data_IF_415860878218
#
_entry.id   IF_415860878218
#
_cell.length_a   1.000
_cell.length_b   1.000
_cell.length_c   1.000
_cell.angle_alpha   90.00
_cell.angle_beta   90.00
_cell.angle_gamma   90.00
#
_symmetry.space_group_name_H-M   'P 1'
#
loop_
_entity.id
_entity.type
_entity.pdbx_description
1 polymer ?
#
# COMPACT_ATOMS: atom_id res chain seq x y z
N UNK A 1 -26.72 -14.15 -9.69
CA UNK A 1 -25.47 -13.26 -8.87
C UNK A 1 -26.07 -12.32 -7.47
N UNK A 2 -25.74 -12.16 -6.39
CA UNK A 2 -26.16 -11.03 -5.57
C UNK A 2 -26.00 -9.78 -6.38
N UNK A 3 -26.33 -8.97 -6.81
CA UNK A 3 -26.08 -7.35 -7.18
C UNK A 3 -26.45 -6.63 -5.67
N UNK A 4 -25.26 -5.99 -5.14
CA UNK A 4 -25.76 -4.98 -4.07
C UNK A 4 -26.16 -3.59 -4.39
N UNK A 5 -25.99 -3.75 -5.58
CA UNK A 5 -27.02 -1.98 -6.22
C UNK A 5 -25.96 -0.98 -6.39
N UNK A 6 -24.82 -0.99 -5.70
CA UNK A 6 -23.65 -0.10 -5.60
C UNK A 6 -22.58 -0.03 -6.64
N UNK A 7 -22.37 0.71 -7.16
CA UNK A 7 -20.93 0.64 -8.34
C UNK A 7 -19.86 0.42 -7.20
N UNK A 8 -19.34 -0.61 -7.56
CA UNK A 8 -18.87 -0.95 -6.83
C UNK A 8 -17.29 -1.53 -7.97
N UNK A 9 -15.93 -1.05 -7.48
CA UNK A 9 -14.66 -1.75 -8.27
C UNK A 9 -13.82 -2.97 -7.95
N UNK A 10 -13.17 -3.72 -8.86
CA UNK A 10 -12.05 -4.53 -7.99
C UNK A 10 -10.88 -4.34 -8.86
N UNK A 11 -10.15 -3.87 -7.23
CA UNK A 11 -8.34 -4.19 -7.20
C UNK A 11 -8.13 -4.91 -7.62
N UNK A 12 -7.23 -5.61 -8.52
CA UNK A 12 -6.20 -6.34 -8.52
C UNK A 12 -5.23 -6.72 -7.96
N UNK A 13 -4.49 -6.94 -6.62
CA UNK A 13 -3.37 -6.35 -5.77
C UNK A 13 -1.82 -7.44 -6.48
N UNK A 14 -1.46 -6.48 -6.29
CA UNK A 14 0.31 -6.22 -6.51
C UNK A 14 1.32 -6.09 -5.83
N UNK A 15 1.29 -7.13 -4.85
CA UNK A 15 2.51 -7.09 -3.63
C UNK A 15 4.23 -7.19 -3.95
N UNK A 16 4.72 -6.93 -3.15
CA UNK A 16 6.26 -6.88 -3.22
C UNK A 16 6.58 -8.01 -3.51
N UNK A 17 7.97 -7.93 -4.07
CA UNK A 17 8.85 -9.26 -4.55
C UNK A 17 9.18 -9.91 -2.85
N UNK A 18 9.42 -8.73 -1.91
CA UNK A 18 9.50 -9.45 -0.59
C UNK A 18 8.33 -10.07 0.26
N UNK A 19 7.45 -9.81 -0.28
CA UNK A 19 6.42 -11.08 0.25
C UNK A 19 5.98 -12.53 -0.81
N UNK A 20 7.14 -12.67 -1.67
CA UNK A 20 7.56 -14.16 -2.32
C UNK A 20 8.47 -14.79 -1.31
N UNK A 21 9.25 -13.90 -0.70
CA UNK A 21 10.11 -14.49 -0.02
C UNK A 21 9.94 -15.22 1.33
N UNK A 22 8.90 -14.92 1.67
CA UNK A 22 8.33 -15.49 3.15
C UNK A 22 8.80 -15.50 4.20
N UNK A 23 9.71 -14.75 4.54
CA UNK A 23 10.87 -13.97 5.39
C UNK A 23 10.70 -12.90 5.87
N UNK A 24 9.64 -12.00 5.72
CA UNK A 24 9.16 -11.03 5.92
C UNK A 24 9.74 -9.24 5.56
N UNK A 25 10.47 -10.05 4.34
CA UNK A 25 11.20 -9.11 3.22
C UNK A 25 10.25 -7.94 3.32
N UNK A 26 9.16 -8.16 2.72
CA UNK A 26 8.47 -7.36 2.55
C UNK A 26 8.14 -5.95 3.45
N UNK A 27 8.53 -5.96 4.46
CA UNK A 27 8.41 -4.68 5.78
C UNK A 27 9.96 -4.67 5.83
N UNK A 28 11.16 -5.15 5.07
CA UNK A 28 12.35 -4.44 4.88
C UNK A 28 13.11 -3.86 3.69
N UNK A 29 12.31 -4.54 3.10
CA UNK A 29 12.64 -3.80 1.04
C UNK A 29 14.09 -4.17 1.32
N UNK A 30 14.63 -3.85 0.08
CA UNK A 30 16.49 -4.19 -0.72
C UNK A 30 16.93 -5.55 -0.30
N UNK A 31 15.84 -6.51 -1.13
CA UNK A 31 15.66 -7.84 -1.21
C UNK A 31 17.18 -8.34 -1.57
N UNK A 32 18.64 -7.71 -2.16
CA UNK A 32 19.97 -7.76 -2.72
C UNK A 32 19.77 -8.56 -3.98
N UNK A 33 18.99 -7.87 -4.63
CA UNK A 33 18.05 -8.27 -6.28
C UNK A 33 17.89 -7.29 -6.70
N UNK A 34 18.87 -6.95 -8.08
CA UNK A 34 18.82 -6.30 -8.86
C UNK A 34 17.28 -5.87 -9.98
N UNK A 35 17.34 -4.77 -10.55
CA UNK A 35 16.23 -4.32 -11.07
C UNK A 35 16.09 -5.61 -12.57
N UNK A 36 16.62 -6.25 -12.91
CA UNK A 36 16.58 -7.16 -13.58
C UNK A 36 15.30 -8.70 -13.58
N UNK A 37 16.10 -8.84 -11.85
CA UNK A 37 14.95 -9.78 -11.20
C UNK A 37 14.19 -9.10 -11.16
N UNK A 38 13.87 -8.27 -10.15
CA UNK A 38 12.30 -7.89 -10.12
C UNK A 38 11.35 -7.32 -11.29
N UNK A 39 12.02 -7.27 -12.72
CA UNK A 39 11.54 -6.96 -14.01
C UNK A 39 10.87 -8.28 -13.97
N UNK A 40 11.52 -9.64 -14.06
CA UNK A 40 11.05 -10.54 -14.41
C UNK A 40 10.35 -11.70 -13.65
N UNK A 41 10.34 -11.11 -12.17
CA UNK A 41 9.15 -11.35 -11.37
C UNK A 41 7.75 -11.31 -11.29
N UNK A 42 7.73 -9.54 -11.58
CA UNK A 42 6.83 -9.01 -11.66
C UNK A 42 6.30 -8.84 -13.61
N UNK A 43 6.75 -8.75 -14.48
CA UNK A 43 5.93 -8.97 -16.21
C UNK A 43 5.23 -10.21 -15.52
N UNK A 44 5.21 -11.39 -15.75
CA UNK A 44 4.49 -12.64 -15.61
C UNK A 44 3.53 -12.59 -14.44
N UNK A 45 3.24 -11.72 -13.17
CA UNK A 45 2.36 -11.77 -12.48
C UNK A 45 0.93 -10.39 -13.41
N UNK A 46 2.02 -9.40 -14.12
CA UNK A 46 1.36 -8.34 -14.12
C UNK A 46 0.46 -8.81 -15.08
N UNK A 47 0.80 -9.57 -16.20
CA UNK A 47 0.81 -10.32 -17.50
C UNK A 47 -0.59 -10.99 -17.21
N UNK A 48 -0.60 -11.75 -16.25
CA UNK A 48 -1.97 -13.05 -16.09
C UNK A 48 -3.05 -11.71 -14.99
N UNK A 49 -2.61 -10.89 -14.19
CA UNK A 49 -3.70 -9.99 -13.27
C UNK A 49 -4.34 -8.53 -14.60
N UNK A 50 -4.03 -8.27 -15.89
CA UNK A 50 -3.91 -7.58 -16.44
C UNK A 50 -4.96 -8.45 -17.19
N UNK A 51 -4.92 -9.73 -17.54
CA UNK A 51 -5.72 -10.70 -18.55
C UNK A 51 -7.14 -10.69 -17.61
N UNK A 52 -6.94 -10.21 -16.41
CA UNK A 52 -8.37 -10.48 -15.46
C UNK A 52 -9.20 -9.76 -15.63
N UNK A 53 -8.66 -8.20 -16.36
CA UNK A 53 -9.37 -7.14 -16.94
C UNK A 53 -9.74 -6.66 -15.63
N UNK A 54 -9.37 -6.53 -14.62
CA UNK A 54 -9.80 -5.60 -13.16
C UNK A 54 -10.15 -3.93 -13.49
N UNK A 55 -10.83 -3.17 -12.65
CA UNK A 55 -11.22 -1.92 -12.55
C UNK A 55 -9.93 -0.89 -12.66
N UNK A 56 -9.12 -1.99 -11.42
CA UNK A 56 -7.62 -1.13 -10.95
C UNK A 56 -6.70 -2.29 -10.89
N UNK A 57 -5.34 -1.53 -11.00
CA UNK A 57 -4.25 -2.42 -10.05
C UNK A 57 -3.56 -1.84 -9.02
N UNK A 58 -3.90 -2.54 -7.91
CA UNK A 58 -3.31 -2.04 -6.40
C UNK A 58 -1.85 -2.45 -6.30
N UNK A 59 -0.80 -1.57 -6.71
CA UNK A 59 0.64 -1.64 -6.12
C UNK A 59 0.96 -1.55 -4.61
N UNK A 60 0.57 -2.51 -4.32
CA UNK A 60 0.47 -2.32 -2.48
C UNK A 60 1.84 -2.62 -1.68
N UNK A 61 1.87 -2.16 -0.12
CA UNK A 61 3.12 -2.42 0.33
C UNK A 61 4.05 -2.60 0.20
N UNK A 62 4.56 -2.04 -0.99
CA UNK A 62 5.75 -1.11 -1.67
C UNK A 62 6.85 -1.32 -0.59
N UNK A 63 7.78 -1.71 -0.38
CA UNK A 63 8.90 -1.04 0.49
C UNK A 63 9.81 -0.25 0.09
N UNK A 64 10.39 -0.20 -1.39
CA UNK A 64 11.20 -0.11 -1.47
C UNK A 64 11.22 0.82 -3.13
N UNK A 65 11.74 2.15 -3.15
CA UNK A 65 11.14 2.51 -4.70
C UNK A 65 12.05 2.41 -5.73
N UNK A 66 12.88 1.06 -5.73
CA UNK A 66 13.61 0.96 -6.68
C UNK A 66 12.73 0.13 -7.36
N UNK A 67 11.80 -0.82 -6.26
CA UNK A 67 10.70 -1.91 -6.95
C UNK A 67 9.99 -0.93 -7.86
N UNK A 68 9.00 0.20 -7.18
CA UNK A 68 8.09 1.10 -8.08
C UNK A 68 8.44 1.53 -8.97
N UNK A 69 9.79 1.76 -9.19
CA UNK A 69 10.28 2.42 -10.96
C UNK A 69 10.21 1.10 -11.80
N UNK A 70 10.52 0.05 -11.19
CA UNK A 70 10.58 -1.39 -12.32
C UNK A 70 8.86 -1.38 -12.52
N UNK A 71 8.36 -1.08 -11.23
CA UNK A 71 6.83 -1.23 -11.55
C UNK A 71 5.95 -0.13 -12.91
N UNK A 72 6.64 1.09 -12.61
CA UNK A 72 6.02 1.88 -13.16
C UNK A 72 6.65 1.92 -14.79
N UNK A 73 7.65 1.53 -15.00
CA UNK A 73 8.26 1.12 -16.17
C UNK A 73 7.67 -0.17 -16.95
N UNK A 74 6.78 -1.15 -16.36
CA UNK A 74 6.37 -2.53 -17.08
C UNK A 74 4.66 -2.08 -17.25
N UNK A 75 4.21 -0.87 -16.43
CA UNK A 75 2.91 -0.60 -16.60
C UNK A 75 2.79 0.86 -17.55
N UNK A 76 3.96 1.23 -18.46
CA UNK A 76 4.01 2.49 -18.79
C UNK A 76 2.71 2.79 -20.34
N UNK A 77 2.65 1.37 -20.88
CA UNK A 77 1.36 1.20 -21.81
C UNK A 77 0.27 0.45 -21.03
N UNK A 78 0.02 0.53 -19.82
CA UNK A 78 -1.44 0.15 -19.42
C UNK A 78 -2.25 0.74 -19.54
N UNK A 79 -3.68 0.51 -19.86
CA UNK A 79 -4.54 1.65 -19.80
C UNK A 79 -5.60 1.07 -18.77
N UNK A 80 -5.04 -0.23 -17.69
CA UNK A 80 -5.76 0.03 -16.37
C UNK A 80 -5.03 0.86 -14.95
N UNK A 81 -6.12 1.81 -14.68
CA UNK A 81 -5.79 2.78 -13.79
C UNK A 81 -5.09 1.99 -12.60
N UNK A 82 -4.20 2.70 -11.70
CA UNK A 82 -3.54 1.81 -11.03
C UNK A 82 -2.97 3.02 -9.71
N UNK A 83 -3.22 2.51 -8.52
CA UNK A 83 -2.37 2.97 -7.49
C UNK A 83 -1.10 2.90 -6.73
N UNK A 84 0.08 3.63 -6.56
CA UNK A 84 1.00 2.93 -5.78
C UNK A 84 0.75 3.17 -4.21
N UNK A 85 0.82 2.34 -3.11
CA UNK A 85 1.11 2.45 -1.87
C UNK A 85 2.18 1.70 -1.19
N UNK A 86 3.18 2.17 -0.17
CA UNK A 86 3.91 2.31 -0.19
C UNK A 86 3.61 1.42 1.80
N UNK A 87 5.10 0.83 2.09
CA UNK A 87 4.98 0.36 3.28
C UNK A 87 6.35 1.01 3.67
N UNK A 88 5.81 1.73 5.86
CA UNK A 88 6.40 2.95 5.73
C UNK A 88 6.89 2.36 7.39
N UNK A 89 7.78 3.48 7.88
CA UNK A 89 8.38 2.69 8.65
C UNK A 89 8.33 4.59 10.32
N UNK A 90 8.68 4.81 11.00
CA UNK A 90 9.09 6.23 11.84
C UNK A 90 9.82 6.86 11.05
N UNK A 91 10.19 8.13 10.90
CA UNK A 91 10.90 9.29 10.51
C UNK A 91 10.59 9.16 9.08
N UNK A 92 9.36 9.06 8.81
CA UNK A 92 8.54 9.44 7.89
C UNK A 92 9.26 8.76 6.15
N UNK A 93 9.79 7.32 6.64
CA UNK A 93 10.70 6.74 5.15
C UNK A 93 9.96 5.56 4.62
N UNK A 94 9.91 5.17 3.80
CA UNK A 94 9.56 4.03 2.99
C UNK A 94 10.51 2.65 4.08
N UNK A 95 9.70 1.73 4.22
CA UNK A 95 11.09 0.30 4.96
C UNK A 95 12.12 0.08 4.52
N UNK A 96 12.13 0.26 3.08
CA UNK A 96 13.93 0.24 2.83
C UNK A 96 14.55 1.70 2.94
N UNK A 97 13.69 3.03 3.72
CA UNK A 97 14.89 3.74 3.91
C UNK A 97 14.39 5.26 3.12
N UNK A 98 14.07 5.37 2.07
CA UNK A 98 13.73 6.11 1.11
C UNK A 98 12.16 7.19 2.23
N UNK A 99 13.24 8.69 1.56
CA UNK A 99 12.31 9.28 1.90
C UNK A 99 10.73 9.62 1.32
N UNK A 100 9.54 9.88 2.39
CA UNK A 100 8.38 9.44 1.54
C UNK A 100 8.02 10.33 0.71
N UNK A 101 8.57 11.57 0.68
CA UNK A 101 8.03 12.50 -0.13
C UNK A 101 8.53 12.58 -1.28
N UNK A 102 10.02 11.83 -1.48
CA UNK A 102 10.53 11.53 -2.96
C UNK A 102 9.79 10.25 -3.29
N UNK A 103 9.42 9.19 -2.65
CA UNK A 103 8.24 8.37 -3.41
C UNK A 103 7.45 8.29 -3.63
N UNK A 104 6.25 9.52 -2.78
CA UNK A 104 5.18 10.17 -3.61
C UNK A 104 5.21 10.85 -4.88
N UNK A 105 6.65 11.90 -5.13
CA UNK A 105 7.07 12.30 -6.46
C UNK A 105 7.07 10.87 -7.36
N UNK A 106 7.93 10.18 -7.38
CA UNK A 106 8.28 9.04 -8.34
C UNK A 106 6.30 8.74 -8.47
N UNK A 107 5.91 8.37 -8.00
CA UNK A 107 4.45 7.71 -8.52
C UNK A 107 3.19 8.73 -8.76
N UNK A 108 3.48 9.67 -9.20
CA UNK A 108 3.03 10.63 -10.05
C UNK A 108 2.35 10.61 -10.91
N UNK A 109 2.24 9.44 -11.66
CA UNK A 109 1.76 8.99 -13.01
C UNK A 109 0.63 8.20 -12.36
N UNK A 110 0.49 7.84 -11.13
CA UNK A 110 -0.44 6.63 -10.91
C UNK A 110 -1.95 7.15 -10.63
N UNK A 111 -3.02 6.74 -10.28
CA UNK A 111 -3.73 7.48 -10.23
C UNK A 111 -4.04 7.99 -8.67
N UNK A 112 -3.40 7.45 -7.28
CA UNK A 112 -3.76 7.64 -6.08
C UNK A 112 -2.13 7.03 -5.45
N UNK A 113 -1.50 7.70 -5.04
CA UNK A 113 -0.45 7.42 -4.41
C UNK A 113 -0.68 7.53 -2.54
N UNK A 114 -0.11 6.05 -1.71
CA UNK A 114 -0.08 6.18 -0.71
C UNK A 114 0.48 5.63 0.25
N UNK A 115 -0.27 4.79 1.02
CA UNK A 115 0.44 4.04 2.75
C UNK A 115 -0.59 3.10 2.72
N UNK A 116 0.06 1.66 3.35
CA UNK A 116 -0.79 0.51 3.60
C UNK A 116 -0.15 -0.20 4.62
N UNK A 117 -0.50 -0.92 5.11
CA UNK A 117 -0.04 -2.07 6.17
C UNK A 117 1.21 -1.38 6.99
N UNK A 118 1.20 -0.03 7.52
CA UNK A 118 1.73 0.63 8.18
C UNK A 118 0.71 1.27 9.21
N UNK A 119 1.33 1.27 10.53
CA UNK A 119 0.64 1.81 11.77
C UNK A 119 -0.09 2.80 11.66
N UNK A 120 -1.49 2.97 11.97
CA UNK A 120 -2.37 4.39 11.87
C UNK A 120 -1.35 5.57 12.48
N UNK A 121 -0.80 5.29 13.71
CA UNK A 121 0.30 6.55 13.86
C UNK A 121 0.60 7.28 13.27
N UNK A 122 0.96 6.90 12.44
CA UNK A 122 2.40 7.64 11.56
C UNK A 122 1.96 7.74 10.02
N UNK A 123 0.50 7.68 9.93
CA UNK A 123 0.11 8.06 8.80
C UNK A 123 -0.26 9.58 8.31
N UNK A 124 -0.57 10.01 9.38
CA UNK A 124 -0.89 11.72 9.60
C UNK A 124 0.51 12.33 9.17
N UNK A 125 1.79 11.95 9.97
CA UNK A 125 2.81 12.21 10.11
C UNK A 125 3.60 11.51 8.44
N UNK A 126 3.06 10.93 8.09
CA UNK A 126 3.63 10.77 6.32
C UNK A 126 2.67 11.34 5.31
N UNK A 127 1.44 11.40 5.39
CA UNK A 127 0.89 12.72 4.77
C UNK A 127 1.20 13.86 4.91
N UNK A 128 1.49 14.21 5.94
CA UNK A 128 1.84 15.59 6.16
C UNK A 128 3.23 15.96 5.33
N UNK A 129 4.17 14.66 5.50
CA UNK A 129 5.87 15.46 4.82
C UNK A 129 5.81 15.57 3.41
N UNK A 130 5.01 15.43 2.51
CA UNK A 130 4.86 15.06 1.45
C UNK A 130 3.60 15.29 0.63
N UNK A 131 4.44 16.56 -0.69
CA UNK A 131 2.62 17.31 -1.13
C UNK A 131 2.51 16.31 -2.48
N UNK A 132 1.15 16.12 -2.65
CA UNK A 132 0.58 15.10 -3.86
C UNK A 132 0.01 15.42 -4.79
N UNK A 133 -0.04 15.72 -5.88
CA UNK A 133 -0.96 16.50 -7.24
C UNK A 133 -2.19 15.23 -7.12
N UNK A 134 -2.38 14.07 -6.86
CA UNK A 134 -3.31 13.20 -6.62
C UNK A 134 -3.46 13.10 -5.35
N UNK A 135 -4.50 12.36 -5.62
CA UNK A 135 -5.43 11.29 -3.91
C UNK A 135 -4.34 10.88 -3.47
N UNK A 136 -4.72 11.12 -2.18
CA UNK A 136 -3.96 9.88 -0.99
C UNK A 136 -4.83 8.57 -1.14
N UNK A 137 -3.92 7.46 -0.97
CA UNK A 137 -4.68 6.30 -0.80
C UNK A 137 -4.04 5.73 0.82
N UNK A 138 -4.99 5.42 1.71
CA UNK A 138 -4.68 4.91 2.48
C UNK A 138 -5.37 3.99 3.43
N UNK A 139 -4.63 2.91 4.05
CA UNK A 139 -5.27 1.28 4.49
C UNK A 139 -4.23 1.12 5.39
N UNK A 140 -4.20 1.50 6.92
CA UNK A 140 -3.31 1.06 7.43
C UNK A 140 -3.44 -0.27 8.19
N UNK A 141 -2.63 -0.53 8.79
CA UNK A 141 -2.69 -1.65 9.84
C UNK A 141 -3.78 -1.66 11.05
N UNK A 142 -4.05 -2.24 11.74
CA UNK A 142 -4.66 -2.14 13.32
C UNK A 142 -3.81 -1.74 14.39
N UNK A 143 -2.27 -1.59 14.11
CA UNK A 143 -1.58 -1.00 14.87
C UNK A 143 -0.77 -2.24 15.79
N UNK A 144 -1.01 -3.37 15.64
CA UNK A 144 -0.44 -4.31 16.42
C UNK A 144 0.59 -4.70 16.14
N UNK A 145 1.49 -5.29 16.61
CA UNK A 145 2.96 -6.00 16.41
C UNK A 145 2.74 -7.19 16.48
N UNK A 146 3.49 -7.85 15.17
CA UNK A 146 3.68 -9.44 15.03
C UNK A 146 4.61 -9.81 16.19
N UNK A 147 4.20 -10.53 17.59
CA UNK A 147 5.73 -11.39 18.58
C UNK A 147 5.65 -12.76 17.53
N UNK A 148 7.25 -12.50 16.49
CA UNK A 148 7.05 -14.10 16.06
C UNK A 148 7.55 -14.84 16.86
N UNK A 149 8.16 -14.34 18.29
CA UNK A 149 8.82 -15.64 19.17
C UNK A 149 7.78 -16.40 19.80
N UNK A 150 6.76 -15.50 20.27
CA UNK A 150 5.57 -15.91 20.80
C UNK A 150 4.80 -16.24 19.97
N UNK A 151 4.14 -16.12 18.89
CA UNK A 151 3.41 -16.06 17.47
C UNK A 151 2.06 -15.90 18.15
N UNK A 152 2.39 -13.83 18.56
CA UNK A 152 1.37 -13.52 19.19
C UNK A 152 1.11 -12.50 18.52
N UNK A 153 0.04 -11.50 18.25
CA UNK A 153 -0.08 -9.96 18.02
C UNK A 153 -0.23 -9.79 19.54
N UNK A 154 0.68 -8.51 19.69
CA UNK A 154 1.24 -7.80 20.88
C UNK A 154 0.34 -6.31 20.50
N UNK A 155 -0.17 -5.18 21.03
CA UNK A 155 -0.50 -3.97 21.04
C UNK A 155 -2.25 -3.89 21.41
N UNK A 156 -3.06 -2.64 21.23
CA UNK A 156 -4.02 -2.13 21.74
C UNK A 156 -5.65 -3.10 21.62
N UNK A 157 -6.40 -3.61 22.25
CA UNK A 157 -7.12 -4.60 21.77
C UNK A 157 -7.92 -3.67 21.18
N UNK A 158 -8.50 -2.30 20.89
CA UNK A 158 -9.30 -1.70 20.15
C UNK A 158 -8.72 -1.91 18.58
N UNK A 159 -9.28 -2.39 17.81
CA UNK A 159 -9.41 -2.72 16.22
C UNK A 159 -10.04 -1.46 15.60
N UNK A 160 -9.73 -1.04 14.91
CA UNK A 160 -10.44 0.14 13.66
C UNK A 160 -9.45 1.36 13.96
N UNK A 161 -9.76 2.48 13.43
CA UNK A 161 -9.18 3.61 13.63
C UNK A 161 -9.70 4.78 14.47
N UNK A 162 -9.37 5.56 14.94
CA UNK A 162 -10.24 6.74 15.70
C UNK A 162 -10.77 7.77 14.82
N UNK A 163 -11.89 7.98 14.78
CA UNK A 163 -12.46 8.81 14.04
C UNK A 163 -11.64 10.11 13.61
N UNK A 164 -10.97 10.84 14.81
CA UNK A 164 -10.38 11.87 14.46
C UNK A 164 -9.34 11.67 13.45
N UNK A 165 -8.59 10.21 13.34
CA UNK A 165 -8.15 10.10 12.39
C UNK A 165 -8.17 10.18 10.93
N UNK A 166 -9.30 9.49 10.92
CA UNK A 166 -10.04 9.27 9.32
C UNK A 166 -9.96 11.08 8.98
N UNK A 167 -10.22 11.62 9.64
CA UNK A 167 -10.79 13.12 9.53
C UNK A 167 -9.53 13.44 9.11
N UNK A 168 -8.10 13.76 9.83
CA UNK A 168 -7.44 14.37 10.06
C UNK A 168 -6.81 13.65 8.23
N UNK A 169 -6.64 12.14 7.59
CA UNK A 169 -6.07 12.21 6.46
C UNK A 169 -6.88 12.28 5.37
N UNK A 170 -8.74 12.71 5.82
CA UNK A 170 -9.33 13.27 4.88
C UNK A 170 -8.67 14.64 4.42
N UNK A 171 -8.28 15.56 5.41
CA UNK A 171 -7.88 16.89 5.52
C UNK A 171 -6.45 17.11 4.50
N UNK A 172 -5.87 16.02 4.82
CA UNK A 172 -4.28 15.79 4.18
C UNK A 172 -4.78 15.46 2.56
N UNK A 173 -5.71 15.44 2.45
CA UNK A 173 -6.26 14.92 0.49
C UNK A 173 -6.37 13.16 0.78
N UNK A 174 -6.76 12.28 1.42
CA UNK A 174 -6.61 10.97 1.62
C UNK A 174 -8.50 11.01 0.90
N UNK A 175 -8.58 10.26 -0.32
CA UNK A 175 -9.82 9.77 -1.00
C UNK A 175 -10.11 8.49 -0.61
N UNK A 176 -8.90 7.51 -0.88
CA UNK A 176 -9.73 6.91 -0.90
C UNK A 176 -9.07 5.86 1.03
N UNK A 177 -10.06 5.17 1.67
CA UNK A 177 -9.86 4.45 2.86
C UNK A 177 -9.96 3.11 3.04
N UNK A 178 -9.38 2.22 3.78
CA UNK A 178 -9.83 1.19 3.95
C UNK A 178 -8.75 0.77 5.05
N UNK A 179 -8.53 -0.47 5.75
CA UNK A 179 -7.86 -1.17 6.29
C UNK A 179 -6.88 -2.40 5.87
N UNK A 180 -5.86 -2.91 6.17
CA UNK A 180 -4.78 -3.79 5.91
C UNK A 180 -5.25 -4.76 7.19
N UNK A 181 -3.91 -5.31 7.82
CA UNK A 181 -3.92 -6.43 8.85
C UNK A 181 -4.13 -6.06 9.83
N UNK A 182 -5.81 -6.91 10.43
CA UNK A 182 -5.83 -6.94 11.52
C UNK A 182 -7.30 -6.20 11.52
N UNK A 183 -7.90 -5.56 10.22
CA UNK A 183 -8.84 -4.75 10.17
C UNK A 183 -10.06 -5.24 9.46
N UNK A 184 -11.16 -5.52 10.01
CA UNK A 184 -12.30 -6.51 9.88
C UNK A 184 -13.51 -5.44 8.61
N UNK A 185 -14.88 -6.39 8.77
CA UNK A 185 -15.78 -5.80 7.45
C UNK A 185 -16.64 -4.61 9.20
N UNK A 186 -16.51 -5.06 10.01
CA UNK A 186 -16.59 -3.87 11.15
C UNK A 186 -16.48 -2.89 11.23
N UNK A 187 -14.97 -2.61 11.19
CA UNK A 187 -14.46 -1.57 11.43
C UNK A 187 -14.83 -0.90 9.98
N UNK A 188 -14.47 -1.67 8.52
CA UNK A 188 -14.75 -1.01 7.53
C UNK A 188 -16.28 -0.23 7.63
N UNK A 189 -17.28 -0.82 8.10
CA UNK A 189 -18.50 -0.38 7.96
C UNK A 189 -18.58 1.03 9.18
N UNK A 190 -17.77 1.31 9.45
CA UNK A 190 -17.76 2.28 10.71
C UNK A 190 -16.70 3.58 9.52
N UNK A 191 -16.09 3.59 8.73
CA UNK A 191 -15.40 4.74 7.94
C UNK A 191 -16.59 5.83 7.57
#
# INVERSE_FOLDING_TARGET
>A
MAQSGKDIKVAASVGPYGAAMADGSEYRGNYGVGKSALKEFHAKRLELLIASNPDILALETMPDTQEVEVLLDLLSDCPIPYWVSYSCKEGNATNAGQIFASAVDLAQSAMAVGINCTAPELITGLLSSAVSSIPYVVYPNSGRKWDATNKVWIGTNEVGFADNLVKEWIELGAQFIGGCCGIGPNEIASL
#
